data_IF_847087758474
#
_entry.id   IF_847087758474
#
_cell.length_a   1.000
_cell.length_b   1.000
_cell.length_c   1.000
_cell.angle_alpha   90.00
_cell.angle_beta   90.00
_cell.angle_gamma   90.00
#
_symmetry.space_group_name_H-M   'P 1'
#
loop_
_entity.id
_entity.type
_entity.pdbx_description
1 polymer ?
#
# COMPACT_ATOMS: atom_id res chain seq x y z
N UNK A 1 50.78 -17.17 8.44
CA UNK A 1 50.00 -17.93 9.47
C UNK A 1 48.76 -16.58 10.00
N UNK A 2 49.21 -15.41 10.21
CA UNK A 2 48.42 -14.28 10.69
C UNK A 2 47.18 -13.78 9.60
N UNK A 3 47.23 -13.89 8.52
CA UNK A 3 46.35 -13.36 7.73
C UNK A 3 45.09 -14.73 7.82
N UNK A 4 45.33 -15.63 7.37
CA UNK A 4 44.41 -16.41 7.92
C UNK A 4 43.62 -16.66 8.64
N UNK A 5 44.29 -16.26 10.13
CA UNK A 5 43.17 -16.17 11.31
C UNK A 5 42.46 -14.40 11.47
N UNK A 6 42.58 -14.16 10.46
CA UNK A 6 41.89 -13.11 10.38
C UNK A 6 40.62 -13.17 9.64
N UNK A 7 40.33 -13.90 8.55
CA UNK A 7 39.32 -14.49 7.73
C UNK A 7 38.17 -15.18 8.66
N UNK A 8 39.11 -16.20 9.18
CA UNK A 8 37.86 -17.01 10.29
C UNK A 8 37.26 -16.40 10.98
N UNK A 9 37.61 -15.34 11.81
CA UNK A 9 37.25 -14.49 12.74
C UNK A 9 35.78 -13.66 12.03
N UNK A 10 36.11 -12.76 11.10
CA UNK A 10 35.52 -12.62 10.01
C UNK A 10 34.40 -13.15 9.81
N UNK A 11 34.28 -14.38 9.15
CA UNK A 11 33.35 -15.17 8.43
C UNK A 11 32.82 -15.55 10.06
N UNK A 12 33.43 -16.05 11.40
CA UNK A 12 32.78 -17.06 12.33
C UNK A 12 31.54 -15.28 12.54
N UNK A 13 32.32 -14.55 12.73
CA UNK A 13 31.26 -13.13 13.12
C UNK A 13 30.27 -12.79 12.53
N UNK A 14 30.07 -12.55 10.95
CA UNK A 14 29.61 -12.61 10.05
C UNK A 14 28.20 -14.16 10.11
N UNK A 15 28.62 -15.21 10.01
CA UNK A 15 27.81 -16.36 10.91
C UNK A 15 26.61 -15.91 11.68
N UNK A 16 27.47 -15.82 12.63
CA UNK A 16 26.70 -15.04 14.32
C UNK A 16 25.63 -14.07 14.10
N UNK A 17 26.26 -13.20 13.48
CA UNK A 17 25.09 -11.78 12.79
C UNK A 17 23.91 -12.60 12.19
N UNK A 18 24.30 -13.56 10.79
CA UNK A 18 23.08 -13.76 10.14
C UNK A 18 22.52 -15.12 10.88
N UNK A 19 22.86 -15.78 11.76
CA UNK A 19 22.16 -16.45 13.03
C UNK A 19 21.20 -16.32 13.59
N UNK A 20 22.09 -15.01 14.24
CA UNK A 20 21.09 -14.08 15.26
C UNK A 20 19.51 -13.89 14.56
N UNK A 21 20.17 -13.26 13.43
CA UNK A 21 19.46 -12.06 12.68
C UNK A 21 18.56 -12.88 11.76
N UNK A 22 18.59 -14.29 11.68
CA UNK A 22 17.21 -15.44 11.23
C UNK A 22 16.72 -15.52 12.79
N UNK A 23 17.35 -16.02 13.65
CA UNK A 23 16.27 -16.26 15.04
C UNK A 23 15.08 -15.12 15.37
N UNK A 24 16.31 -13.99 15.18
CA UNK A 24 15.07 -12.85 15.33
C UNK A 24 13.79 -12.26 14.11
N UNK A 25 14.36 -13.13 13.04
CA UNK A 25 13.12 -12.93 12.46
C UNK A 25 12.22 -13.90 12.55
N UNK A 26 12.39 -15.26 12.90
CA UNK A 26 11.85 -16.52 13.09
C UNK A 26 11.43 -16.52 14.79
N UNK A 27 11.73 -15.67 15.68
CA UNK A 27 11.01 -15.60 17.00
C UNK A 27 9.67 -15.60 17.14
N UNK A 28 8.87 -16.76 17.62
CA UNK A 28 7.56 -17.27 17.67
C UNK A 28 6.50 -15.69 18.31
N UNK A 29 7.39 -14.97 19.05
CA UNK A 29 6.77 -13.89 19.54
C UNK A 29 6.34 -12.81 18.30
N UNK A 30 7.27 -12.83 17.20
CA UNK A 30 6.51 -12.28 15.87
C UNK A 30 6.42 -12.53 15.29
N UNK A 31 6.21 -14.28 14.44
CA UNK A 31 5.61 -15.14 13.53
C UNK A 31 4.38 -14.95 13.80
N UNK A 32 3.63 -15.39 15.50
CA UNK A 32 2.44 -15.79 16.19
C UNK A 32 2.56 -14.41 15.87
N UNK A 33 1.87 -12.89 15.95
CA UNK A 33 1.14 -12.35 15.88
C UNK A 33 -0.02 -12.52 14.50
N UNK A 34 -1.31 -12.01 15.12
CA UNK A 34 -2.33 -12.17 14.55
C UNK A 34 -2.45 -11.51 13.15
N UNK A 35 -1.45 -10.66 12.74
CA UNK A 35 -1.45 -9.89 11.40
C UNK A 35 -0.79 -11.16 10.35
N UNK A 36 0.53 -11.63 11.02
CA UNK A 36 0.93 -12.62 10.37
C UNK A 36 0.51 -13.68 10.32
N UNK A 37 -0.56 -14.14 10.95
CA UNK A 37 -1.33 -15.40 11.01
C UNK A 37 -2.40 -15.47 10.35
N UNK A 38 -3.17 -14.22 10.11
CA UNK A 38 -4.39 -13.96 8.52
C UNK A 38 -3.52 -13.79 7.45
N UNK A 39 -2.57 -13.56 7.23
CA UNK A 39 -1.65 -13.72 6.70
C UNK A 39 -1.18 -14.99 5.89
N UNK A 40 -0.61 -15.60 6.98
CA UNK A 40 -0.35 -16.91 6.26
C UNK A 40 -1.63 -17.97 6.54
N UNK A 41 -2.61 -17.59 6.60
CA UNK A 41 -3.77 -18.78 6.99
C UNK A 41 -4.53 -17.79 5.36
N UNK A 42 -4.72 -16.66 5.28
CA UNK A 42 -5.13 -16.34 3.98
C UNK A 42 -4.24 -16.92 2.33
N UNK A 43 -3.28 -17.05 2.62
CA UNK A 43 -2.30 -17.34 1.68
C UNK A 43 -2.21 -19.10 1.47
N UNK A 44 -2.52 -19.75 2.71
CA UNK A 44 -2.42 -21.23 2.80
C UNK A 44 -4.25 -21.70 2.40
N UNK A 45 -4.84 -20.77 2.90
CA UNK A 45 -6.19 -21.55 2.43
C UNK A 45 -6.36 -21.32 0.88
N UNK A 46 -5.67 -20.38 -0.01
CA UNK A 46 -5.89 -19.81 -1.27
C UNK A 46 -4.61 -20.94 -1.97
N UNK A 47 -3.66 -21.15 -1.35
CA UNK A 47 -2.98 -22.24 -1.97
C UNK A 47 -3.96 -23.56 -2.34
N UNK A 48 -4.00 -24.23 -0.66
CA UNK A 48 -4.61 -25.50 -0.68
C UNK A 48 -6.38 -25.41 -1.44
N UNK A 49 -6.94 -24.24 -1.59
CA UNK A 49 -8.10 -24.35 -2.70
C UNK A 49 -7.72 -25.04 -3.96
N UNK A 50 -6.24 -23.86 -4.47
CA UNK A 50 -5.68 -24.45 -5.85
C UNK A 50 -5.24 -25.75 -5.93
N UNK A 51 -4.72 -26.58 -5.26
CA UNK A 51 -4.32 -27.71 -5.07
C UNK A 51 -5.04 -28.92 -5.24
N UNK A 52 -6.00 -28.73 -4.36
CA UNK A 52 -7.75 -29.27 -4.41
C UNK A 52 -8.43 -29.16 -5.92
N UNK A 53 -8.14 -28.05 -6.48
CA UNK A 53 -8.79 -28.20 -7.66
C UNK A 53 -8.00 -28.42 -8.66
N UNK A 54 -6.52 -28.43 -8.38
CA UNK A 54 -5.60 -29.43 -9.12
C UNK A 54 -5.53 -30.68 -9.44
N UNK A 55 -6.32 -31.24 -8.41
CA UNK A 55 -6.19 -32.62 -8.26
C UNK A 55 -7.50 -33.29 -8.73
N UNK A 56 -8.91 -32.33 -8.35
CA UNK A 56 -9.80 -32.95 -8.70
C UNK A 56 -10.59 -32.06 -9.62
N UNK A 57 -10.13 -31.18 -10.39
CA UNK A 57 -10.93 -30.35 -11.02
C UNK A 57 -11.64 -30.70 -12.43
N UNK A 58 -10.10 -32.12 -12.96
CA UNK A 58 -10.30 -32.78 -14.54
C UNK A 58 -11.85 -33.08 -13.95
N UNK A 59 -12.06 -33.62 -13.33
CA UNK A 59 -13.83 -34.43 -13.07
C UNK A 59 -14.55 -33.26 -13.08
N UNK A 60 -14.44 -31.88 -12.73
CA UNK A 60 -15.60 -30.88 -13.33
C UNK A 60 -15.48 -30.47 -14.64
N UNK A 61 -13.90 -30.07 -15.37
CA UNK A 61 -13.65 -29.39 -16.31
C UNK A 61 -12.66 -30.07 -16.95
N UNK A 62 -12.87 -30.84 -18.02
CA UNK A 62 -11.98 -32.04 -18.94
C UNK A 62 -11.02 -30.64 -19.85
N UNK A 63 -12.13 -30.19 -20.35
CA UNK A 63 -11.40 -29.20 -21.42
C UNK A 63 -10.51 -28.10 -20.96
N UNK A 64 -10.69 -27.75 -20.01
CA UNK A 64 -9.33 -26.27 -19.13
C UNK A 64 -8.67 -27.23 -18.64
N UNK A 65 -8.50 -27.90 -17.48
CA UNK A 65 -8.02 -28.21 -16.70
C UNK A 65 -6.83 -30.23 -17.06
N UNK A 66 -5.75 -29.71 -17.02
CA UNK A 66 -4.95 -30.74 -17.15
C UNK A 66 -4.78 -31.36 -15.43
N UNK A 67 -5.27 -32.23 -16.08
CA UNK A 67 -5.38 -33.77 -14.16
C UNK A 67 -3.61 -33.45 -13.58
N UNK A 68 -4.30 -33.66 -12.50
CA UNK A 68 -3.16 -33.51 -11.53
C UNK A 68 -2.10 -32.27 -11.50
N UNK A 69 -2.24 -31.47 -11.95
CA UNK A 69 -1.75 -30.10 -12.58
C UNK A 69 -1.29 -29.25 -11.15
N UNK A 70 0.20 -29.05 -11.29
CA UNK A 70 0.90 -28.38 -9.61
C UNK A 70 0.94 -26.81 -10.46
N UNK A 71 0.52 -26.31 -11.36
CA UNK A 71 0.66 -25.17 -11.51
C UNK A 71 -0.50 -24.12 -10.88
N UNK A 72 -1.50 -23.94 -10.84
CA UNK A 72 -2.43 -23.37 -9.91
C UNK A 72 -1.92 -22.88 -9.00
N UNK A 73 -1.45 -23.76 -7.79
CA UNK A 73 -0.32 -23.74 -6.78
C UNK A 73 0.67 -23.33 -7.47
N UNK A 74 1.38 -23.51 -8.05
CA UNK A 74 2.80 -22.92 -7.76
C UNK A 74 2.49 -21.51 -8.42
N UNK A 75 1.52 -21.01 -8.95
CA UNK A 75 1.88 -19.76 -9.75
C UNK A 75 1.20 -18.95 -8.56
N UNK A 76 0.37 -19.72 -7.31
CA UNK A 76 -0.31 -19.16 -6.30
C UNK A 76 0.61 -18.27 -5.57
N UNK A 77 1.11 -19.67 -5.34
CA UNK A 77 2.92 -19.24 -4.13
C UNK A 77 3.84 -18.60 -4.68
N UNK A 78 4.20 -18.19 -5.81
CA UNK A 78 4.78 -16.80 -6.43
C UNK A 78 3.81 -15.71 -6.03
N UNK A 79 2.84 -15.72 -6.19
CA UNK A 79 2.08 -14.18 -6.32
C UNK A 79 1.70 -14.10 -5.02
N UNK A 80 2.47 -14.57 -3.69
CA UNK A 80 1.94 -14.17 -2.49
C UNK A 80 2.83 -12.45 -2.29
N UNK A 81 1.66 -11.82 -1.54
CA UNK A 81 1.52 -10.31 -1.69
C UNK A 81 1.25 -10.25 -0.27
N UNK A 82 2.02 -9.34 0.39
CA UNK A 82 1.94 -9.42 1.83
C UNK A 82 1.22 -7.71 2.40
N UNK A 83 0.57 -6.99 0.70
CA UNK A 83 -0.03 -5.86 0.66
C UNK A 83 -1.32 -5.91 0.88
N UNK A 84 -2.28 -5.74 1.68
CA UNK A 84 -3.74 -6.22 1.40
C UNK A 84 -4.42 -5.37 0.80
N UNK A 85 -4.34 -4.09 0.71
CA UNK A 85 -5.27 -3.19 -0.34
C UNK A 85 -4.91 -2.83 -1.89
N UNK A 86 -3.34 -2.69 -1.63
CA UNK A 86 -2.96 -2.96 -3.10
C UNK A 86 -2.54 -4.48 -3.75
N UNK A 87 -3.38 -5.39 -2.90
CA UNK A 87 -3.10 -6.11 -3.32
C UNK A 87 -3.83 -6.84 -4.40
N UNK A 88 -5.01 -6.38 -4.43
CA UNK A 88 -5.84 -6.42 -5.90
C UNK A 88 -5.37 -6.11 -7.26
N UNK A 89 -4.84 -4.72 -7.22
CA UNK A 89 -4.15 -3.94 -8.51
C UNK A 89 -2.90 -4.71 -8.55
N UNK A 90 -2.03 -4.72 -7.93
CA UNK A 90 -0.98 -5.88 -8.00
C UNK A 90 -1.06 -7.38 -8.41
N UNK A 91 -1.86 -7.46 -7.88
CA UNK A 91 -2.11 -9.16 -8.29
C UNK A 91 -3.09 -9.05 -10.01
N UNK A 92 -3.92 -8.42 -10.20
CA UNK A 92 -4.55 -7.94 -11.58
C UNK A 92 -3.27 -7.96 -12.28
N UNK A 93 -1.81 -6.40 -12.28
CA UNK A 93 -1.00 -6.71 -13.37
C UNK A 93 0.04 -7.49 -13.12
N UNK A 94 -0.03 -8.12 -11.89
CA UNK A 94 0.64 -9.55 -12.01
C UNK A 94 0.17 -10.67 -13.00
N UNK A 95 -1.28 -11.05 -13.28
CA UNK A 95 -2.11 -11.83 -13.99
C UNK A 95 -1.67 -11.29 -15.85
N UNK A 96 -2.30 -9.81 -15.79
CA UNK A 96 -1.73 -9.25 -16.89
C UNK A 96 -0.32 -9.89 -17.54
N UNK A 97 0.66 -8.96 -16.91
CA UNK A 97 1.94 -9.47 -17.18
C UNK A 97 2.13 -10.87 -17.30
N UNK A 98 1.82 -11.57 -16.52
CA UNK A 98 1.85 -13.39 -16.80
C UNK A 98 1.13 -13.66 -18.29
N UNK A 99 -0.03 -13.57 -18.25
CA UNK A 99 -1.18 -13.78 -19.51
C UNK A 99 -0.78 -13.10 -21.05
N UNK A 100 -0.02 -11.47 -20.73
CA UNK A 100 0.62 -11.20 -22.24
C UNK A 100 1.70 -11.40 -22.09
N UNK A 101 2.77 -12.05 -21.56
CA UNK A 101 3.89 -12.42 -21.81
C UNK A 101 3.82 -14.25 -22.54
N UNK A 102 2.90 -14.85 -22.18
CA UNK A 102 2.44 -15.91 -22.73
C UNK A 102 2.08 -15.63 -24.01
N UNK A 103 1.16 -14.67 -24.03
CA UNK A 103 0.32 -14.74 -25.44
C UNK A 103 0.95 -14.29 -26.37
N UNK A 104 1.89 -12.99 -26.22
CA UNK A 104 3.13 -12.34 -27.14
C UNK A 104 3.98 -13.22 -27.67
N UNK A 105 4.99 -14.20 -26.23
CA UNK A 105 5.18 -15.00 -26.41
C UNK A 105 5.35 -16.18 -27.63
N UNK A 106 4.08 -16.99 -27.60
CA UNK A 106 3.30 -17.77 -28.29
C UNK A 106 3.43 -16.85 -29.74
N UNK A 107 2.65 -16.00 -30.06
CA UNK A 107 2.54 -15.22 -31.18
C UNK A 107 4.07 -15.10 -31.63
N UNK A 108 4.73 -14.79 -30.97
CA UNK A 108 6.32 -14.69 -31.62
C UNK A 108 6.98 -15.93 -31.81
N UNK A 109 6.42 -17.21 -31.46
CA UNK A 109 7.04 -18.26 -31.91
C UNK A 109 6.52 -19.05 -32.64
N UNK A 110 5.29 -18.58 -33.29
CA UNK A 110 4.26 -18.98 -34.21
C UNK A 110 5.04 -18.06 -35.47
N UNK A 111 5.85 -16.67 -35.27
CA UNK A 111 6.32 -16.26 -36.31
C UNK A 111 7.48 -17.07 -36.74
N UNK A 112 8.17 -17.73 -35.58
CA UNK A 112 9.77 -18.01 -36.30
C UNK A 112 9.49 -19.81 -36.84
N UNK A 113 7.93 -19.66 -36.52
CA UNK A 113 7.92 -21.88 -37.29
C UNK A 113 8.17 -21.20 -38.86
N UNK A 114 7.69 -20.01 -39.31
CA UNK A 114 8.13 -19.79 -40.59
C UNK A 114 9.74 -20.15 -41.29
N UNK A 115 10.52 -19.97 -40.49
CA UNK A 115 11.56 -20.61 -40.73
C UNK A 115 12.43 -22.06 -40.38
N UNK A 116 13.19 -22.83 -41.17
CA UNK A 116 13.61 -24.16 -41.48
C UNK A 116 14.27 -24.15 -39.84
N UNK A 117 13.66 -25.32 -39.25
CA UNK A 117 14.35 -26.04 -38.35
C UNK A 117 15.76 -26.59 -38.44
N UNK A 118 16.81 -25.73 -37.31
CA UNK A 118 18.09 -25.73 -37.64
C UNK A 118 18.95 -25.20 -38.44
N UNK A 119 18.01 -23.89 -39.26
CA UNK A 119 18.90 -23.02 -40.05
C UNK A 119 19.57 -22.04 -38.93
N UNK A 120 20.65 -21.53 -39.58
CA UNK A 120 21.21 -20.41 -39.23
C UNK A 120 20.15 -19.12 -39.58
N UNK A 121 19.36 -18.79 -39.85
CA UNK A 121 18.42 -17.86 -40.22
C UNK A 121 17.40 -17.83 -39.07
N UNK A 122 16.83 -19.40 -38.58
CA UNK A 122 16.12 -19.17 -37.23
C UNK A 122 16.89 -18.72 -36.33
N UNK A 123 18.41 -19.58 -36.03
CA UNK A 123 19.10 -18.50 -34.50
C UNK A 123 19.08 -17.35 -35.07
N UNK A 124 19.44 -16.37 -35.67
CA UNK A 124 19.36 -14.85 -36.39
C UNK A 124 18.27 -14.14 -35.59
N UNK A 125 16.90 -14.83 -36.02
CA UNK A 125 16.03 -14.68 -36.21
C UNK A 125 15.38 -14.71 -34.76
N UNK A 126 15.32 -15.69 -34.10
CA UNK A 126 15.06 -15.61 -32.56
C UNK A 126 15.87 -15.04 -31.64
N UNK A 127 17.39 -15.10 -31.85
CA UNK A 127 18.21 -14.03 -30.94
C UNK A 127 17.63 -12.43 -31.33
N UNK A 128 17.58 -12.43 -32.57
CA UNK A 128 16.59 -10.98 -32.80
C UNK A 128 15.38 -10.60 -31.98
N UNK A 129 14.45 -11.42 -31.90
CA UNK A 129 13.42 -11.55 -31.58
C UNK A 129 13.44 -11.25 -30.07
N UNK A 130 13.83 -12.27 -29.45
CA UNK A 130 14.40 -11.89 -27.78
C UNK A 130 14.76 -10.82 -27.69
N UNK A 131 16.20 -10.80 -28.47
CA UNK A 131 16.29 -8.95 -27.84
C UNK A 131 15.55 -8.00 -28.02
N UNK A 132 15.21 -7.53 -29.24
CA UNK A 132 13.69 -6.72 -29.53
C UNK A 132 12.62 -6.98 -28.35
N UNK A 133 12.41 -8.02 -27.62
CA UNK A 133 11.44 -8.12 -26.99
C UNK A 133 11.51 -7.73 -25.59
N UNK A 134 12.67 -8.25 -24.98
CA UNK A 134 13.05 -8.06 -23.95
C UNK A 134 13.29 -6.18 -23.81
N UNK A 135 14.31 -5.89 -24.95
CA UNK A 135 14.39 -4.61 -24.71
C UNK A 135 13.28 -3.96 -24.58
N UNK A 136 12.12 -4.05 -25.31
CA UNK A 136 11.27 -3.04 -25.50
C UNK A 136 10.69 -3.03 -23.76
N UNK A 137 10.36 -4.64 -23.55
CA UNK A 137 9.61 -4.24 -22.00
C UNK A 137 10.45 -3.91 -21.10
N UNK A 138 11.58 -4.02 -21.08
CA UNK A 138 12.69 -3.23 -20.04
C UNK A 138 12.88 -1.86 -20.59
N UNK A 139 12.52 -1.28 -21.72
CA UNK A 139 12.32 0.31 -21.59
C UNK A 139 10.91 0.86 -21.08
N UNK A 140 10.12 -0.45 -21.23
CA UNK A 140 8.38 0.04 -20.24
C UNK A 140 9.08 0.20 -18.83
N UNK A 141 9.92 -0.76 -18.37
CA UNK A 141 9.78 -0.97 -17.03
C UNK A 141 10.54 0.38 -16.32
N UNK A 142 11.51 0.53 -17.26
CA UNK A 142 12.15 2.02 -16.55
C UNK A 142 11.38 3.42 -16.91
N UNK A 143 10.46 3.57 -18.18
CA UNK A 143 10.04 4.16 -18.39
C UNK A 143 8.75 4.50 -17.75
N UNK A 144 8.08 3.49 -16.93
CA UNK A 144 6.43 3.66 -16.35
C UNK A 144 6.00 3.17 -15.47
N UNK A 145 5.91 3.81 -14.10
CA UNK A 145 6.10 3.43 -12.81
C UNK A 145 4.95 2.18 -12.58
N UNK A 146 4.03 2.48 -13.04
CA UNK A 146 3.12 2.42 -12.84
C UNK A 146 2.53 0.58 -13.71
N UNK A 147 3.17 0.88 -14.72
CA UNK A 147 3.21 -0.72 -15.84
C UNK A 147 4.62 -1.05 -15.59
N UNK A 148 5.15 -1.01 -15.07
CA UNK A 148 6.53 -1.44 -14.10
C UNK A 148 7.01 -2.71 -14.21
N UNK A 149 5.98 -3.11 -12.85
CA UNK A 149 5.61 -4.76 -12.45
C UNK A 149 5.13 -5.43 -13.98
N UNK A 150 4.32 -5.11 -14.43
CA UNK A 150 3.79 -5.72 -15.39
C UNK A 150 4.43 -5.90 -16.89
N UNK A 151 5.32 -4.93 -17.44
CA UNK A 151 6.60 -5.36 -18.28
C UNK A 151 7.63 -5.70 -17.89
N UNK A 152 7.86 -5.91 -16.61
CA UNK A 152 8.95 -7.52 -16.25
C UNK A 152 8.42 -8.58 -15.53
N UNK A 153 6.85 -8.97 -15.17
CA UNK A 153 6.25 -10.17 -15.82
C UNK A 153 6.02 -10.45 -17.36
N UNK A 154 5.71 -9.70 -18.27
CA UNK A 154 5.90 -9.66 -19.85
C UNK A 154 6.76 -10.49 -20.06
N UNK A 155 8.09 -9.55 -19.93
CA UNK A 155 9.43 -9.93 -20.40
C UNK A 155 9.95 -11.53 -19.99
N UNK A 156 9.49 -11.63 -18.35
CA UNK A 156 10.22 -13.23 -17.70
C UNK A 156 9.46 -13.81 -18.33
N UNK A 157 8.26 -14.33 -18.51
CA UNK A 157 6.90 -14.87 -19.15
C UNK A 157 7.51 -15.54 -20.43
N UNK A 158 7.10 -14.36 -21.20
CA UNK A 158 7.24 -14.43 -22.71
C UNK A 158 8.77 -14.92 -23.50
N UNK A 159 9.28 -14.88 -22.58
CA UNK A 159 11.19 -15.31 -23.20
C UNK A 159 10.99 -17.25 -23.33
N UNK A 160 10.24 -17.60 -22.22
CA UNK A 160 10.17 -18.91 -22.18
C UNK A 160 9.53 -19.73 -23.72
N UNK A 161 8.33 -19.01 -24.17
CA UNK A 161 7.82 -20.01 -25.65
C UNK A 161 8.72 -19.38 -26.56
N UNK A 162 9.35 -18.07 -26.50
CA UNK A 162 10.40 -17.97 -27.64
C UNK A 162 11.76 -18.62 -27.99
N UNK A 163 11.90 -19.36 -26.65
CA UNK A 163 12.89 -20.20 -26.50
C UNK A 163 12.49 -21.56 -27.18
N UNK A 164 11.29 -21.99 -27.38
CA UNK A 164 11.09 -23.42 -27.77
C UNK A 164 11.01 -23.17 -29.28
N UNK A 165 12.14 -23.26 -29.96
CA UNK A 165 12.54 -23.16 -30.94
C UNK A 165 12.39 -24.13 -32.38
N UNK A 166 11.62 -25.55 -31.74
CA UNK A 166 11.18 -26.45 -32.65
C UNK A 166 10.11 -27.54 -32.31
N UNK A 167 8.62 -27.44 -31.79
CA UNK A 167 8.06 -27.68 -31.59
C UNK A 167 6.99 -28.82 -32.52
N UNK A 168 7.48 -29.74 -33.14
CA UNK A 168 6.94 -30.50 -33.68
C UNK A 168 5.59 -30.56 -34.11
N UNK A 169 4.58 -30.42 -32.72
CA UNK A 169 3.30 -30.20 -32.64
C UNK A 169 2.71 -29.44 -32.35
N UNK A 170 2.49 -28.06 -33.34
CA UNK A 170 1.47 -26.76 -32.91
C UNK A 170 0.78 -27.10 -32.27
N UNK A 171 -0.09 -28.21 -32.47
CA UNK A 171 -1.45 -28.12 -32.55
C UNK A 171 -1.97 -28.38 -30.81
N UNK A 172 -0.64 -29.72 -30.70
CA UNK A 172 -0.98 -29.75 -29.18
C UNK A 172 -0.71 -29.38 -27.90
N UNK A 173 0.53 -28.74 -28.54
CA UNK A 173 1.30 -27.72 -27.97
C UNK A 173 0.36 -26.51 -27.01
N UNK A 174 -0.35 -25.97 -28.31
CA UNK A 174 -1.61 -24.96 -27.91
C UNK A 174 -2.54 -25.47 -27.14
N UNK A 175 -3.15 -27.03 -27.32
CA UNK A 175 -4.05 -26.66 -26.33
C UNK A 175 -3.83 -26.69 -24.84
N UNK A 176 -2.18 -27.89 -24.94
CA UNK A 176 -1.61 -27.18 -23.44
C UNK A 176 -1.15 -26.07 -22.68
N UNK A 177 -0.83 -25.04 -23.41
CA UNK A 177 -0.73 -23.49 -23.04
C UNK A 177 -2.08 -23.11 -22.79
N UNK A 178 -2.68 -23.14 -23.72
CA UNK A 178 -4.19 -22.68 -23.50
C UNK A 178 -4.85 -23.48 -21.96
N UNK A 179 -4.87 -24.27 -21.43
CA UNK A 179 -5.14 -25.52 -20.69
C UNK A 179 -4.11 -24.63 -19.14
N UNK A 180 -2.63 -24.54 -19.51
CA UNK A 180 -1.95 -23.61 -18.46
C UNK A 180 -2.46 -22.40 -18.02
N UNK A 181 -3.13 -21.40 -19.24
CA UNK A 181 -3.26 -19.97 -19.19
C UNK A 181 -4.78 -19.98 -17.85
N UNK A 182 -5.85 -21.11 -18.50
CA UNK A 182 -6.62 -20.94 -17.72
C UNK A 182 -6.97 -21.76 -16.27
N UNK A 183 -5.95 -22.22 -16.06
CA UNK A 183 -5.06 -22.89 -14.61
C UNK A 183 -4.46 -21.86 -14.00
N UNK A 184 -3.83 -21.19 -14.66
CA UNK A 184 -3.21 -19.43 -13.81
C UNK A 184 -4.47 -18.26 -13.96
N UNK A 185 -5.23 -18.37 -14.46
CA UNK A 185 -6.60 -17.54 -14.23
C UNK A 185 -7.23 -17.57 -13.18
N UNK A 186 -7.39 -19.11 -13.03
CA UNK A 186 -8.41 -19.72 -12.14
C UNK A 186 -7.77 -19.56 -10.86
N UNK A 187 -6.66 -19.81 -10.71
CA UNK A 187 -5.69 -19.58 -9.44
C UNK A 187 -6.10 -18.24 -8.76
N UNK A 188 -6.30 -17.23 -9.50
CA UNK A 188 -6.17 -15.57 -9.02
C UNK A 188 -7.69 -15.60 -9.14
N UNK A 189 -8.34 -16.40 -9.77
CA UNK A 189 -10.15 -16.46 -9.43
C UNK A 189 -10.41 -16.21 -7.96
N UNK A 190 -9.45 -17.27 -7.21
CA UNK A 190 -9.38 -18.20 -6.77
C UNK A 190 -8.77 -16.97 -5.55
N UNK A 191 -7.71 -16.81 -5.42
CA UNK A 191 -6.76 -15.79 -4.68
C UNK A 191 -8.03 -14.51 -4.68
N UNK A 192 -8.94 -14.38 -5.30
CA UNK A 192 -9.70 -13.01 -5.43
C UNK A 192 -11.21 -13.40 -4.44
N UNK A 193 -11.70 -14.71 -4.67
CA UNK A 193 -12.31 -14.76 -3.75
C UNK A 193 -12.11 -15.16 -2.11
N UNK A 194 -10.63 -15.74 -2.28
CA UNK A 194 -10.17 -15.61 -0.72
C UNK A 194 -10.00 -14.29 -0.26
N UNK A 195 -9.13 -13.09 -0.76
CA UNK A 195 -9.33 -12.56 -0.31
C UNK A 195 -10.14 -11.23 -0.48
N UNK A 196 -11.36 -11.56 -1.11
CA UNK A 196 -12.65 -10.48 -0.77
C UNK A 196 -13.49 -11.19 1.21
N UNK A 197 -13.49 -12.74 1.04
CA UNK A 197 -13.59 -13.33 2.61
C UNK A 197 -12.66 -12.53 3.98
N UNK A 198 -11.28 -12.94 3.22
CA UNK A 198 -10.56 -12.79 4.73
C UNK A 198 -10.10 -10.92 4.84
N UNK A 199 -10.04 -10.20 3.48
CA UNK A 199 -10.12 -8.31 3.37
C UNK A 199 -11.31 -7.89 3.44
N UNK A 200 -11.46 -7.74 5.17
CA UNK A 200 -13.26 -7.32 5.26
C UNK A 200 -12.77 -5.81 5.47
N UNK A 201 -11.54 -5.12 5.65
CA UNK A 201 -10.95 -3.87 6.31
C UNK A 201 -10.71 -2.80 4.78
N UNK A 202 -11.70 -1.73 4.49
CA UNK A 202 -10.91 -1.19 3.06
C UNK A 202 -9.68 -0.55 3.00
N UNK A 203 -9.56 0.16 2.48
CA UNK A 203 -8.55 0.66 2.22
C UNK A 203 -8.85 2.30 3.17
N UNK A 204 -10.10 2.57 2.89
CA UNK A 204 -10.26 3.82 3.41
C UNK A 204 -10.33 3.63 4.82
N UNK A 205 -10.81 2.53 5.30
CA UNK A 205 -10.63 2.53 6.88
C UNK A 205 -9.71 2.29 7.65
N UNK A 206 -8.37 1.91 6.53
CA UNK A 206 -7.08 2.00 7.24
C UNK A 206 -7.10 3.34 7.63
N UNK A 207 -6.50 4.28 6.33
CA UNK A 207 -6.41 5.71 6.12
C UNK A 207 -6.81 6.54 7.63
N UNK A 208 -8.15 6.34 7.47
CA UNK A 208 -9.11 6.59 8.80
C UNK A 208 -8.37 6.05 10.29
N UNK A 209 -7.71 5.02 10.48
CA UNK A 209 -7.46 4.65 11.21
C UNK A 209 -6.08 5.08 11.67
N UNK A 210 -5.49 5.35 11.03
CA UNK A 210 -3.86 5.97 10.54
C UNK A 210 -4.17 7.68 11.06
N UNK A 211 -5.65 8.20 10.45
CA UNK A 211 -5.72 9.43 10.99
C UNK A 211 -6.16 9.52 12.29
N UNK A 212 -6.54 8.38 13.17
CA UNK A 212 -6.81 8.82 14.31
C UNK A 212 -6.13 8.38 15.30
N UNK A 213 -4.47 7.98 14.89
CA UNK A 213 -3.40 7.46 15.77
C UNK A 213 -2.61 8.94 15.60
N UNK A 214 -2.75 9.89 14.57
CA UNK A 214 -2.30 10.81 14.20
C UNK A 214 -2.35 11.94 14.80
N UNK A 215 -4.25 11.78 14.91
CA UNK A 215 -4.61 12.51 16.16
C UNK A 215 -4.39 12.78 17.16
N UNK A 216 -4.64 11.37 18.01
CA UNK A 216 -3.84 10.92 19.42
C UNK A 216 -2.56 11.61 19.75
N UNK A 217 -1.36 11.26 18.67
CA UNK A 217 -0.02 11.43 18.93
C UNK A 217 0.04 13.03 18.53
N UNK A 218 -0.72 13.78 17.95
CA UNK A 218 -0.64 15.29 17.91
C UNK A 218 -1.15 15.77 18.84
N UNK A 219 -2.46 15.28 19.76
CA UNK A 219 -3.51 16.06 21.11
C UNK A 219 -1.73 15.46 21.94
N UNK A 220 -0.94 14.42 22.02
CA UNK A 220 -0.26 14.30 23.40
C UNK A 220 0.87 15.27 22.94
N UNK A 221 1.51 15.40 22.16
CA UNK A 221 2.91 16.31 21.29
C UNK A 221 2.31 17.76 21.62
N UNK A 222 1.19 17.96 21.45
CA UNK A 222 0.61 19.43 21.83
C UNK A 222 0.73 19.52 23.44
N UNK A 223 0.03 18.78 24.40
CA UNK A 223 -0.14 18.70 25.86
C UNK A 223 1.32 18.65 26.19
N UNK A 224 2.10 17.78 25.71
CA UNK A 224 3.56 17.89 26.69
C UNK A 224 4.38 19.44 25.79
N UNK A 225 4.37 19.73 24.77
CA UNK A 225 4.80 20.84 24.69
C UNK A 225 4.15 22.08 25.79
N UNK A 226 2.75 22.10 26.11
CA UNK A 226 2.05 22.72 26.60
C UNK A 226 2.21 23.04 27.84
N UNK A 227 1.95 21.30 28.42
CA UNK A 227 2.36 21.30 30.38
C UNK A 227 3.76 21.18 30.39
N UNK A 228 4.03 19.58 30.10
CA UNK A 228 5.25 18.85 30.87
C UNK A 228 6.86 19.47 30.23
N UNK A 229 6.67 20.79 29.05
CA UNK A 229 8.21 20.61 28.89
C UNK A 229 8.91 19.62 28.34
N UNK A 230 8.93 18.47 28.21
CA UNK A 230 9.59 17.36 28.15
C UNK A 230 9.74 17.06 26.54
N UNK A 231 10.64 18.20 26.38
CA UNK A 231 11.89 17.95 25.17
C UNK A 231 11.81 16.29 24.20
N UNK A 232 12.64 15.24 25.07
CA UNK A 232 12.97 13.99 24.42
C UNK A 232 11.43 13.77 24.12
N UNK A 233 10.48 13.67 25.48
CA UNK A 233 8.86 13.36 25.04
C UNK A 233 8.35 13.63 23.56
N UNK A 234 8.64 14.83 23.85
CA UNK A 234 7.67 15.84 22.59
C UNK A 234 8.55 15.32 20.87
N UNK A 235 10.07 15.21 21.14
CA UNK A 235 10.62 14.50 20.24
C UNK A 235 10.13 13.10 19.27
N UNK A 236 10.09 12.18 20.66
CA UNK A 236 9.35 11.14 20.02
C UNK A 236 8.21 10.72 19.55
N UNK A 237 7.31 11.76 20.05
CA UNK A 237 5.70 12.20 19.38
C UNK A 237 5.69 12.74 17.97
N UNK A 238 6.59 13.67 17.95
CA UNK A 238 7.30 14.54 16.27
C UNK A 238 7.60 13.05 15.78
N UNK A 239 8.64 12.16 15.92
CA UNK A 239 8.72 11.27 15.14
C UNK A 239 7.74 9.85 15.08
N UNK A 240 7.00 9.54 15.72
CA UNK A 240 5.83 8.77 15.88
C UNK A 240 4.55 9.21 15.02
N UNK A 241 4.29 10.80 14.80
CA UNK A 241 3.28 11.24 14.43
C UNK A 241 3.83 11.29 12.61
N UNK A 242 5.13 11.39 12.63
CA UNK A 242 5.46 11.56 11.06
C UNK A 242 5.79 9.94 10.50
N UNK A 243 5.80 8.99 10.95
CA UNK A 243 6.03 7.24 10.84
C UNK A 243 4.48 6.97 10.54
N UNK A 244 3.25 7.07 11.12
CA UNK A 244 1.84 7.52 10.67
C UNK A 244 1.44 8.26 9.58
N UNK A 245 2.07 9.41 9.44
CA UNK A 245 1.95 10.50 8.69
C UNK A 245 2.33 9.62 7.15
N UNK A 246 3.78 9.10 7.06
CA UNK A 246 4.33 8.54 5.87
C UNK A 246 3.32 7.11 5.45
N UNK A 247 2.69 6.73 6.68
CA UNK A 247 2.27 5.74 6.23
C UNK A 247 0.38 5.35 5.74
N UNK A 248 -0.26 6.41 5.65
CA UNK A 248 -1.37 6.92 5.49
C UNK A 248 -1.25 7.71 4.13
N UNK A 249 -0.08 8.48 3.69
CA UNK A 249 0.54 8.82 2.33
C UNK A 249 0.53 7.63 1.34
N UNK A 250 1.45 6.56 2.20
CA UNK A 250 1.52 5.09 0.96
C UNK A 250 0.10 4.53 1.19
N UNK A 251 -1.23 4.40 1.99
CA UNK A 251 -2.11 3.91 1.46
C UNK A 251 -3.24 5.51 0.95
N UNK A 252 -3.13 6.25 0.86
CA UNK A 252 -3.61 7.11 0.32
C UNK A 252 -4.37 6.96 -1.19
N UNK A 253 -3.37 6.42 -2.31
CA UNK A 253 -3.60 6.05 -3.44
C UNK A 253 -4.64 5.39 -3.67
N UNK A 254 -4.58 3.83 -3.13
CA UNK A 254 -5.16 3.10 -2.99
C UNK A 254 -7.32 3.28 -2.43
N UNK A 255 -7.31 4.26 -1.83
CA UNK A 255 -8.66 4.99 -1.72
C UNK A 255 -8.88 5.49 -2.49
N UNK A 256 -8.65 6.12 -3.82
CA UNK A 256 -8.83 7.12 -4.85
C UNK A 256 -10.62 5.74 -5.15
N UNK A 257 -11.40 6.60 -5.42
CA UNK A 257 -13.07 6.31 -5.58
C UNK A 257 -12.92 5.33 -7.23
N UNK A 258 -11.86 6.33 -8.14
CA UNK A 258 -11.89 5.84 -9.56
C UNK A 258 -11.35 4.18 -10.01
N UNK A 259 -10.13 4.23 -8.72
CA UNK A 259 -9.97 2.54 -8.44
C UNK A 259 -10.43 1.18 -8.19
N UNK A 260 -12.43 2.15 -7.63
CA UNK A 260 -12.93 0.69 -7.25
C UNK A 260 -13.87 0.23 -8.31
N UNK A 261 -13.23 -1.08 -8.58
CA UNK A 261 -13.92 -1.82 -9.57
C UNK A 261 -16.00 -1.87 -9.56
N UNK A 262 -16.41 -2.03 -8.27
CA UNK A 262 -17.44 -2.01 -7.62
C UNK A 262 -18.26 -1.22 -6.64
N UNK A 263 -18.87 -0.10 -7.21
CA UNK A 263 -19.09 1.05 -6.12
C UNK A 263 -20.99 0.74 -5.96
N UNK A 264 -21.20 -0.87 -4.85
CA UNK A 264 -22.35 -1.57 -5.12
C UNK A 264 -23.34 -1.07 -3.81
N UNK A 265 -22.24 -1.04 -2.67
CA UNK A 265 -22.65 -0.45 -1.20
C UNK A 265 -22.46 0.58 -0.29
N UNK A 266 -21.59 1.25 -0.76
CA UNK A 266 -20.99 2.20 0.32
C UNK A 266 -20.75 3.58 -0.68
N UNK A 267 -20.70 4.67 0.35
CA UNK A 267 -20.53 6.28 -0.76
C UNK A 267 -19.18 6.22 -1.21
N UNK A 268 -18.66 6.44 -1.85
CA UNK A 268 -17.20 6.95 -2.45
C UNK A 268 -16.54 7.59 -1.12
N UNK A 269 -15.06 7.04 -1.05
CA UNK A 269 -14.00 7.59 -0.06
C UNK A 269 -13.72 9.03 -0.44
N UNK A 270 -14.21 9.79 0.93
CA UNK A 270 -13.74 11.62 0.67
C UNK A 270 -12.03 11.35 0.30
N UNK A 271 -11.50 11.57 -0.65
CA UNK A 271 -10.07 11.26 -1.41
C UNK A 271 -9.58 12.75 -1.07
N UNK A 272 -9.75 13.67 -1.98
CA UNK A 272 -9.90 15.48 -1.58
C UNK A 272 -9.17 15.41 -0.52
N UNK A 273 -10.88 15.89 0.41
CA UNK A 273 -10.77 15.66 1.70
C UNK A 273 -9.51 15.04 2.58
N UNK A 274 -9.67 14.08 2.42
CA UNK A 274 -8.08 13.26 3.18
C UNK A 274 -6.93 13.97 3.04
N UNK A 275 -6.64 13.99 1.34
CA UNK A 275 -5.27 14.74 0.79
C UNK A 275 -5.51 15.77 1.54
N UNK A 276 -6.13 17.00 1.94
CA UNK A 276 -5.77 18.46 1.69
C UNK A 276 -5.61 18.25 3.74
N UNK A 277 -6.42 17.20 4.30
CA UNK A 277 -7.09 17.06 5.76
C UNK A 277 -4.73 16.68 5.87
N UNK A 278 -4.74 15.25 5.00
CA UNK A 278 -3.06 15.00 5.47
C UNK A 278 -2.01 16.01 5.45
N UNK A 279 -2.45 17.03 4.14
CA UNK A 279 -1.13 18.08 3.60
C UNK A 279 -1.06 19.11 4.99
N UNK A 280 -2.33 19.37 5.24
CA UNK A 280 -2.35 20.24 6.61
C UNK A 280 -1.87 19.59 8.11
N UNK A 281 -1.91 18.10 8.00
CA UNK A 281 -1.56 17.86 9.35
C UNK A 281 0.10 17.65 8.99
N UNK A 282 0.58 17.73 7.98
CA UNK A 282 2.13 17.73 7.01
C UNK A 282 2.82 19.05 7.76
N UNK A 283 1.59 20.13 7.16
CA UNK A 283 2.10 21.43 7.96
C UNK A 283 2.52 22.02 9.25
N UNK A 284 1.21 21.32 10.08
CA UNK A 284 1.21 21.20 11.38
C UNK A 284 2.32 20.26 12.22
N UNK A 285 2.81 19.75 11.55
CA UNK A 285 4.10 18.74 11.95
C UNK A 285 5.36 19.12 11.81
N UNK A 286 5.35 19.96 10.43
CA UNK A 286 6.44 21.14 10.14
C UNK A 286 6.90 22.38 11.23
N UNK A 287 5.63 22.93 11.56
CA UNK A 287 5.04 23.97 12.67
C UNK A 287 5.92 23.60 14.31
N UNK A 288 5.36 22.24 14.20
CA UNK A 288 5.68 21.64 15.75
C UNK A 288 7.25 21.39 15.88
N UNK A 289 8.10 20.74 14.68
CA UNK A 289 9.37 20.60 14.53
C UNK A 289 9.94 22.12 14.92
N UNK A 290 9.62 22.91 14.03
CA UNK A 290 10.26 24.35 14.63
C UNK A 290 10.41 24.85 15.81
N UNK A 291 8.61 24.45 16.21
CA UNK A 291 8.41 25.06 17.58
C UNK A 291 9.76 24.25 18.40
N UNK A 292 10.29 22.80 18.15
CA UNK A 292 10.90 22.12 19.15
C UNK A 292 12.34 22.63 18.79
N UNK A 293 12.68 22.93 17.36
CA UNK A 293 14.08 23.84 17.39
C UNK A 293 14.17 24.88 18.08
N UNK A 294 13.31 25.84 18.15
CA UNK A 294 13.52 27.26 18.17
C UNK A 294 13.22 27.26 20.21
N UNK A 295 12.70 26.15 20.65
CA UNK A 295 13.26 26.04 21.85
C UNK A 295 13.92 25.25 22.46
N UNK A 296 15.09 24.83 21.71
CA UNK A 296 16.17 23.67 21.68
C UNK A 296 17.16 25.04 21.40
N UNK A 297 16.87 25.56 21.00
CA UNK A 297 17.92 26.92 20.16
C UNK A 297 18.20 27.72 21.25
N UNK A 298 17.40 28.09 22.15
CA UNK A 298 17.31 29.10 23.50
C UNK A 298 18.15 28.28 24.33
N UNK A 299 19.16 27.57 24.25
CA UNK A 299 19.87 27.04 25.45
C UNK A 299 20.68 28.30 25.86
N UNK A 300 20.67 29.19 26.81
CA UNK A 300 22.18 29.95 27.11
C UNK A 300 23.34 29.31 26.92
N UNK A 301 23.96 30.09 26.18
CA UNK A 301 25.39 30.21 25.71
C UNK A 301 26.61 29.93 26.90
N UNK A 302 26.39 28.84 27.26
CA UNK A 302 26.97 28.16 28.87
C UNK A 302 28.66 29.38 28.68
N UNK A 303 28.43 29.97 29.92
CA UNK A 303 29.60 30.80 30.39
C UNK A 303 30.17 30.28 31.68
N UNK A 304 31.24 29.56 31.15
CA UNK A 304 32.29 29.07 32.27
C UNK A 304 32.27 28.02 33.13
N UNK A 305 33.02 26.76 32.62
CA UNK A 305 33.21 25.37 33.13
C UNK A 305 32.84 25.16 34.38
N UNK A 306 32.36 23.83 34.19
CA UNK A 306 32.83 22.71 34.87
C UNK A 306 31.34 22.18 35.98
N UNK A 307 30.13 22.61 35.37
CA UNK A 307 29.07 21.73 36.25
C UNK A 307 28.49 20.61 35.11
N UNK A 308 27.67 19.45 35.85
CA UNK A 308 27.00 18.83 34.94
C UNK A 308 26.03 19.08 34.20
N UNK A 309 25.86 18.76 33.20
CA UNK A 309 25.12 18.81 31.93
C UNK A 309 23.56 18.65 32.96
N UNK A 310 22.88 19.64 33.21
CA UNK A 310 21.52 19.09 33.30
C UNK A 310 20.58 18.93 31.48
N UNK A 311 19.54 18.10 31.88
CA UNK A 311 18.71 18.55 30.38
C UNK A 311 17.97 19.97 30.59
N UNK A 312 17.67 20.05 28.91
CA UNK A 312 17.00 21.04 28.47
C UNK A 312 15.87 21.25 28.88
N UNK A 313 16.22 22.47 29.93
CA UNK A 313 14.62 23.30 30.16
C UNK A 313 14.53 24.42 29.75
N UNK A 314 12.95 24.87 29.52
CA UNK A 314 12.55 25.82 29.07
C UNK A 314 13.27 26.76 29.24
N UNK A 315 13.56 28.17 28.08
CA UNK A 315 14.36 29.14 28.62
C UNK A 315 13.46 29.82 29.45
N UNK A 316 13.86 30.82 30.65
CA UNK A 316 12.77 31.71 31.53
C UNK A 316 11.64 32.59 30.71
N UNK A 317 12.41 33.19 29.59
CA UNK A 317 11.39 34.07 29.04
C UNK A 317 10.19 33.72 28.67
N UNK A 318 10.23 32.50 27.88
CA UNK A 318 9.00 31.50 27.20
C UNK A 318 8.34 31.28 28.60
N UNK A 319 8.52 30.82 29.97
CA UNK A 319 8.29 30.11 30.55
C UNK A 319 7.26 31.42 31.40
N UNK A 320 7.29 32.84 31.47
CA UNK A 320 7.03 33.84 32.43
C UNK A 320 5.86 34.36 30.70
N UNK A 321 6.09 34.58 29.47
CA UNK A 321 5.08 34.49 28.67
C UNK A 321 4.13 33.23 28.65
N UNK A 322 4.41 32.10 28.87
CA UNK A 322 3.45 31.11 28.58
C UNK A 322 2.42 31.15 30.36
N UNK A 323 3.09 31.75 31.39
CA UNK A 323 2.29 31.67 32.67
C UNK A 323 1.67 33.23 32.83
N UNK A 324 1.29 33.72 31.90
CA UNK A 324 0.33 35.35 31.43
C UNK A 324 -0.91 34.87 31.27
N UNK A 325 -1.89 34.90 32.36
CA UNK A 325 -3.23 34.30 32.37
C UNK A 325 -3.99 34.39 30.94
N UNK A 326 -4.20 35.48 30.13
CA UNK A 326 -4.36 35.80 28.72
C UNK A 326 -3.99 34.48 27.93
N UNK A 327 -2.85 34.43 28.41
CA UNK A 327 -2.12 33.16 26.88
C UNK A 327 -2.24 32.14 27.54
N UNK A 328 -2.73 31.90 29.04
CA UNK A 328 -3.49 30.39 29.49
C UNK A 328 -5.39 29.99 28.82
N UNK A 329 -5.89 31.24 29.18
CA UNK A 329 -7.10 31.16 28.23
C UNK A 329 -7.25 31.24 27.22
N UNK A 330 -6.43 31.86 26.16
CA UNK A 330 -6.17 31.76 24.73
C UNK A 330 -5.68 30.30 24.50
N UNK A 331 -4.31 29.58 25.15
CA UNK A 331 -4.15 28.23 24.64
C UNK A 331 -5.18 26.98 24.94
N UNK A 332 -6.00 27.23 26.12
CA UNK A 332 -6.94 26.50 26.31
C UNK A 332 -8.45 26.32 25.41
N UNK A 333 -8.61 27.63 24.94
CA UNK A 333 -9.50 27.59 23.84
C UNK A 333 -8.83 26.90 22.70
N UNK A 334 -7.85 27.22 22.45
CA UNK A 334 -6.97 26.88 20.86
C UNK A 334 -6.77 25.38 21.03
N UNK A 335 -6.41 24.40 21.87
CA UNK A 335 -6.07 23.26 22.61
C UNK A 335 -7.41 22.49 22.54
N UNK A 336 -8.84 22.96 22.86
CA UNK A 336 -10.23 22.15 22.55
C UNK A 336 -10.37 22.34 21.23
N UNK A 337 -10.50 23.24 20.86
CA UNK A 337 -10.55 23.82 19.10
C UNK A 337 -9.95 23.01 18.60
N UNK A 338 -8.64 22.30 18.71
CA UNK A 338 -7.88 21.65 17.83
C UNK A 338 -8.37 20.36 18.17
N UNK A 339 -8.14 19.74 19.41
CA UNK A 339 -9.09 18.42 20.05
C UNK A 339 -9.98 18.01 19.31
N UNK A 340 -11.19 18.79 18.73
CA UNK A 340 -12.21 18.95 18.30
C UNK A 340 -12.20 18.48 16.83
N UNK A 341 -11.30 19.56 16.26
CA UNK A 341 -10.77 19.24 15.08
C UNK A 341 -10.49 17.72 14.90
N UNK A 342 -9.07 17.25 15.29
CA UNK A 342 -8.76 16.53 15.16
C UNK A 342 -9.71 14.59 15.39
N UNK A 343 -10.59 15.24 16.44
CA UNK A 343 -11.34 13.99 16.43
C UNK A 343 -12.50 13.81 15.35
N UNK A 344 -13.04 14.64 14.92
CA UNK A 344 -13.93 15.21 13.88
C UNK A 344 -13.49 14.61 12.66
N UNK A 345 -12.25 14.81 12.30
CA UNK A 345 -12.00 14.40 10.93
C UNK A 345 -11.84 13.37 10.70
N UNK A 346 -11.03 12.28 11.53
CA UNK A 346 -11.62 10.86 11.47
C UNK A 346 -12.91 10.40 10.99
N UNK A 347 -13.85 11.04 12.11
CA UNK A 347 -15.23 10.53 11.98
C UNK A 347 -16.21 10.74 10.94
N UNK A 348 -15.64 12.30 10.15
CA UNK A 348 -16.25 12.64 8.84
C UNK A 348 -15.32 11.94 7.94
N UNK A 349 -14.44 11.04 7.77
CA UNK A 349 -13.76 10.32 6.93
C UNK A 349 -14.10 8.61 6.85
N UNK A 350 -14.40 8.20 7.86
CA UNK A 350 -14.89 7.03 8.45
C UNK A 350 -16.46 7.05 8.25
N UNK A 351 -17.26 8.25 8.03
CA UNK A 351 -18.14 8.44 7.59
C UNK A 351 -18.70 7.78 5.97
N UNK A 352 -19.50 6.60 5.48
CA UNK A 352 -19.43 6.07 4.33
C UNK A 352 -20.92 6.00 4.00
N UNK A 353 -21.91 6.12 4.76
CA UNK A 353 -22.86 6.24 4.58
C UNK A 353 -23.74 7.51 4.38
N UNK A 354 -24.84 7.81 2.82
CA UNK A 354 -25.60 8.49 2.88
C UNK A 354 -26.46 9.22 3.56
N UNK A 355 -26.49 8.70 5.06
CA UNK A 355 -27.50 9.08 6.09
C UNK A 355 -26.77 10.35 6.98
N UNK A 356 -27.23 11.65 7.41
CA UNK A 356 -25.98 12.01 8.32
C UNK A 356 -25.24 11.79 9.64
N UNK A 357 -23.91 12.44 9.89
CA UNK A 357 -23.46 11.92 10.98
C UNK A 357 -24.41 11.89 12.62
N UNK A 358 -24.66 11.04 12.93
CA UNK A 358 -25.55 10.79 14.32
C UNK A 358 -24.21 10.92 15.27
N UNK A 359 -23.82 12.10 15.46
CA UNK A 359 -22.76 12.17 16.61
C UNK A 359 -23.12 13.68 17.12
N UNK A 360 -23.63 13.33 18.58
CA UNK A 360 -24.28 14.84 19.27
C UNK A 360 -23.00 15.54 19.26
N UNK A 361 -22.01 15.28 19.29
CA UNK A 361 -20.26 16.22 19.43
C UNK A 361 -20.73 17.11 18.32
N UNK A 362 -20.81 16.26 16.83
CA UNK A 362 -20.73 16.84 15.65
C UNK A 362 -22.09 18.12 15.69
N UNK A 363 -23.24 17.64 16.23
CA UNK A 363 -24.28 18.27 16.04
C UNK A 363 -23.55 19.94 16.68
N UNK A 364 -23.41 19.51 17.78
CA UNK A 364 -23.10 20.84 18.66
C UNK A 364 -21.95 21.82 18.14
N UNK A 365 -21.06 21.02 17.46
CA UNK A 365 -20.40 22.13 16.46
C UNK A 365 -20.75 22.95 15.65
N UNK A 366 -21.53 22.14 14.67
CA UNK A 366 -22.22 22.87 13.93
C UNK A 366 -23.25 23.82 14.32
N UNK A 367 -24.05 23.70 15.76
CA UNK A 367 -24.63 24.84 15.89
C UNK A 367 -23.89 25.89 16.95
N UNK A 368 -22.94 25.63 17.15
CA UNK A 368 -21.81 26.28 18.04
C UNK A 368 -21.36 28.24 16.61
N UNK A 369 -21.53 27.64 15.38
CA UNK A 369 -20.79 27.90 14.27
C UNK A 369 -19.58 28.08 14.18
N UNK A 370 -18.72 27.52 14.73
CA UNK A 370 -17.28 27.38 15.20
C UNK A 370 -16.70 26.92 13.66
N UNK A 371 -17.16 25.97 13.04
CA UNK A 371 -16.91 26.02 11.99
C UNK A 371 -17.94 26.40 10.87
N UNK A 372 -17.69 27.59 9.80
CA UNK A 372 -18.01 27.69 9.01
C UNK A 372 -18.02 27.47 7.75
N UNK A 373 -19.08 26.33 7.57
CA UNK A 373 -19.68 25.45 6.82
C UNK A 373 -19.72 26.03 5.32
N UNK A 374 -20.42 27.32 5.32
CA UNK A 374 -20.58 28.39 4.43
C UNK A 374 -19.36 28.45 3.33
N UNK A 375 -18.21 28.06 3.48
CA UNK A 375 -17.35 27.52 2.88
C UNK A 375 -17.06 26.26 1.97
N UNK A 376 -18.22 25.79 2.50
CA UNK A 376 -18.28 24.02 2.49
C UNK A 376 -19.74 24.13 1.35
N UNK A 377 -20.62 24.95 0.95
CA UNK A 377 -21.47 24.87 0.11
C UNK A 377 -21.11 25.28 -1.40
N UNK A 378 -20.22 25.61 -1.23
CA UNK A 378 -19.32 26.16 -2.42
C UNK A 378 -18.53 24.71 -3.07
N UNK A 379 -18.73 23.84 -2.15
CA UNK A 379 -18.11 22.60 -2.54
C UNK A 379 -19.23 21.49 -2.25
N UNK A 380 -20.57 22.28 -2.23
CA UNK A 380 -21.69 20.97 -2.49
C UNK A 380 -21.69 21.04 -4.47
N UNK A 381 -21.06 19.57 -4.34
CA UNK A 381 -21.33 19.15 -6.47
C UNK A 381 -22.98 19.46 -6.27
N UNK A 382 -23.72 20.09 -6.61
CA UNK A 382 -24.83 19.97 -6.85
C UNK A 382 -24.96 21.74 -7.75
N UNK A 383 -24.76 21.37 -9.21
CA UNK A 383 -25.46 20.68 -10.17
C UNK A 383 -24.73 19.45 -10.66
N UNK A 384 -22.93 19.59 -10.93
CA UNK A 384 -22.85 18.66 -11.71
C UNK A 384 -22.43 17.21 -11.67
N UNK A 385 -22.50 16.96 -10.39
CA UNK A 385 -22.58 15.28 -10.02
C UNK A 385 -23.76 14.96 -10.21
N UNK A 386 -24.98 15.17 -9.83
CA UNK A 386 -26.19 15.22 -10.05
C UNK A 386 -26.71 15.01 -11.50
N UNK A 387 -25.90 16.04 -12.54
CA UNK A 387 -26.08 16.29 -13.58
C UNK A 387 -25.23 14.99 -14.27
N UNK A 388 -24.12 13.97 -13.78
CA UNK A 388 -23.79 13.21 -14.32
C UNK A 388 -24.10 11.80 -13.78
N UNK A 389 -24.59 11.93 -12.63
CA UNK A 389 -25.63 10.65 -12.29
C UNK A 389 -26.86 9.91 -12.94
N UNK A 390 -27.62 11.75 -13.02
CA UNK A 390 -28.57 11.58 -13.61
C UNK A 390 -28.41 11.00 -15.44
N UNK A 391 -27.10 11.49 -16.52
CA UNK A 391 -26.66 11.46 -17.41
C UNK A 391 -26.61 9.90 -17.29
N UNK A 392 -25.54 9.39 -16.42
CA UNK A 392 -25.59 7.63 -15.74
C UNK A 392 -26.80 7.14 -16.23
N UNK A 393 -27.51 7.46 -15.49
CA UNK A 393 -28.89 6.92 -15.05
C UNK A 393 -29.74 6.75 -16.21
N UNK A 394 -29.66 7.93 -17.26
CA UNK A 394 -30.36 8.13 -18.50
C UNK A 394 -29.82 6.95 -19.49
N UNK A 395 -28.56 6.94 -19.88
CA UNK A 395 -28.01 5.80 -20.38
C UNK A 395 -27.96 4.57 -20.06
N UNK A 396 -28.22 4.21 -18.83
CA UNK A 396 -28.75 2.76 -18.58
C UNK A 396 -30.25 2.73 -18.66
N UNK A 397 -31.03 3.14 -19.46
CA UNK A 397 -32.10 2.64 -19.97
C UNK A 397 -32.40 2.85 -21.56
N UNK A 398 -31.31 3.28 -21.95
CA UNK A 398 -31.01 3.40 -23.46
C UNK A 398 -30.46 2.14 -23.82
N UNK A 399 -30.06 1.19 -23.41
CA UNK A 399 -29.57 -0.10 -23.51
C UNK A 399 -30.18 -1.02 -22.97
N UNK A 400 -31.64 -1.51 -23.53
CA UNK A 400 -32.09 -2.73 -22.62
C UNK A 400 -32.95 -3.44 -24.08
#
# INVERSE_FOLDING_TARGET
>A
SRVRSGFWRVFCDLAKISLKGLWLTWAPSKVFRLPHLRFAARNFLSISVCFVIGIHGHSFAPSYLSPYSPTMANTLALLISRYKNSAWQKNMQRLLGVTFGKVIGILGSIWLTNFNCGSVALFIANYTMVWVFVTFFLYMYFTQTQWSSVACHIAAFGVVPLLDLCSEHVDSTFAMRYKEIGGITSALVVQFAVDMVFNRTSPGDLVVWEMKKISEVFKEAYHLYVHAQDMPALESSVQEMRMHLQEAWLLLPECDPKLRCLPVLDTPFKFDLCTVALSNLQALLSDLKLLLVAVADMKPVQAGSGSPVSLPTFSEPLRVLFEQPALVEAREVQQKLLEDILDFLPLILAHNKETPIDDERFQILLTRGSLDVGAYDEFRMRPLLYQQLEASRRTRWLVV
#
